data_IF_010926253805
#
_entry.id   IF_010926253805
#
_cell.length_a   1.000
_cell.length_b   1.000
_cell.length_c   1.000
_cell.angle_alpha   90.00
_cell.angle_beta   90.00
_cell.angle_gamma   90.00
#
_symmetry.space_group_name_H-M   'P 1'
#
loop_
_entity.id
_entity.type
_entity.pdbx_description
1 polymer ?
#
# COMPACT_ATOMS: atom_id res chain seq x y z
N UNK A 1 -1.19 16.58 8.53
CA UNK A 1 -2.32 15.70 7.72
C UNK A 1 -2.62 15.60 6.87
N UNK A 2 -3.49 16.93 6.27
CA UNK A 2 -4.32 17.61 5.40
C UNK A 2 -3.25 16.87 3.38
N UNK A 3 -1.85 17.33 3.76
CA UNK A 3 -1.02 16.75 3.07
C UNK A 3 -1.16 15.29 2.65
N UNK A 4 -1.63 14.38 3.47
CA UNK A 4 -1.55 13.00 3.56
C UNK A 4 -2.77 12.56 2.74
N UNK A 5 -4.13 13.91 2.37
CA UNK A 5 -5.13 13.38 2.17
C UNK A 5 -6.56 13.76 2.82
N UNK A 6 -7.56 13.61 2.70
CA UNK A 6 -8.76 13.03 3.88
C UNK A 6 -8.73 13.60 5.08
N UNK A 7 -8.87 14.17 5.41
CA UNK A 7 -8.70 14.27 7.67
C UNK A 7 -9.71 13.08 7.95
N UNK A 8 -9.13 12.68 9.35
CA UNK A 8 -10.21 11.61 10.01
C UNK A 8 -10.15 12.13 11.34
N UNK A 9 -11.54 12.09 11.77
CA UNK A 9 -11.49 12.50 12.95
C UNK A 9 -11.01 11.30 14.13
N UNK A 10 -10.11 11.97 14.75
CA UNK A 10 -9.44 11.21 16.10
C UNK A 10 -9.97 11.30 17.42
N UNK A 11 -10.86 10.64 18.25
CA UNK A 11 -11.63 10.72 19.40
C UNK A 11 -10.38 10.68 20.44
N UNK A 12 -9.22 10.26 20.61
CA UNK A 12 -8.81 9.63 21.77
C UNK A 12 -7.24 9.72 21.42
N UNK A 13 -6.68 9.17 22.32
CA UNK A 13 -4.71 9.13 22.46
C UNK A 13 -5.02 7.74 21.68
N UNK A 14 -5.70 6.75 22.69
CA UNK A 14 -5.24 5.30 21.90
C UNK A 14 -5.65 5.43 20.49
N UNK A 15 -6.41 6.04 19.83
CA UNK A 15 -6.99 5.79 18.77
C UNK A 15 -5.80 6.53 17.96
N UNK A 16 -5.33 7.78 18.23
CA UNK A 16 -4.24 8.47 17.71
C UNK A 16 -3.12 7.08 17.30
N UNK A 17 -2.44 6.71 18.60
CA UNK A 17 -1.77 5.33 18.60
C UNK A 17 -1.84 4.59 17.14
N UNK A 18 -2.83 4.47 17.21
CA UNK A 18 -3.36 3.41 15.91
C UNK A 18 -3.06 3.79 14.77
N UNK A 19 -3.82 4.97 14.55
CA UNK A 19 -3.45 5.59 13.01
C UNK A 19 -2.06 6.11 12.82
N UNK A 20 -0.81 6.37 13.95
CA UNK A 20 0.10 6.55 13.84
C UNK A 20 0.42 5.47 13.50
N UNK A 21 0.91 4.44 14.15
CA UNK A 21 1.25 3.20 13.33
C UNK A 21 1.46 2.89 11.96
N UNK A 22 0.26 3.33 11.29
CA UNK A 22 0.26 2.81 10.01
C UNK A 22 1.14 4.18 9.36
N UNK A 23 1.91 5.17 9.87
CA UNK A 23 2.24 6.22 9.13
C UNK A 23 3.97 5.95 9.24
N UNK A 24 4.02 4.74 9.77
CA UNK A 24 5.30 4.19 9.64
C UNK A 24 5.60 2.98 8.37
N UNK A 25 4.31 2.92 7.67
CA UNK A 25 4.28 2.46 5.97
C UNK A 25 4.93 3.20 5.23
N UNK A 26 5.21 4.53 5.51
CA UNK A 26 5.23 5.21 4.52
C UNK A 26 6.94 5.42 3.34
N UNK A 27 7.56 4.97 4.23
CA UNK A 27 9.00 4.53 3.87
C UNK A 27 8.43 3.06 2.57
N UNK A 28 8.14 1.93 3.45
CA UNK A 28 7.53 0.53 2.90
C UNK A 28 7.33 1.02 1.63
N UNK A 29 6.47 1.96 2.07
CA UNK A 29 5.46 2.06 0.60
C UNK A 29 6.43 2.81 -1.06
N UNK A 30 7.36 3.72 -0.71
CA UNK A 30 8.09 4.17 -1.02
C UNK A 30 8.92 3.08 -1.61
N UNK A 31 9.51 2.39 -0.93
CA UNK A 31 10.08 1.14 -0.91
C UNK A 31 9.78 0.04 -2.13
N UNK A 32 8.10 -0.24 -1.87
CA UNK A 32 7.41 -1.29 -2.85
C UNK A 32 7.53 -0.72 -4.04
N UNK A 33 7.35 0.54 -4.70
CA UNK A 33 7.79 1.76 -5.72
C UNK A 33 8.90 1.31 -5.67
N UNK A 34 10.13 1.87 -4.98
CA UNK A 34 11.22 1.64 -5.89
C UNK A 34 11.70 0.12 -6.25
N UNK A 35 11.42 -1.32 -5.21
CA UNK A 35 11.56 -2.47 -6.06
C UNK A 35 10.82 -2.53 -7.33
N UNK A 36 9.47 -2.39 -7.72
CA UNK A 36 9.31 -2.25 -9.09
C UNK A 36 9.74 -1.82 -9.75
N UNK A 37 10.13 -0.04 -9.90
CA UNK A 37 11.27 0.34 -10.63
C UNK A 37 12.38 0.13 -10.60
N UNK A 38 13.39 -1.13 -10.01
CA UNK A 38 14.43 -1.41 -10.03
C UNK A 38 14.27 -2.79 -11.39
N UNK A 39 13.13 -3.42 -10.70
CA UNK A 39 12.97 -4.33 -11.57
C UNK A 39 12.36 -4.31 -13.14
N UNK A 40 11.78 -3.33 -13.50
CA UNK A 40 11.67 -2.68 -14.64
C UNK A 40 13.53 -2.33 -15.42
N UNK A 41 13.99 -1.56 -14.36
CA UNK A 41 15.39 -1.09 -15.09
C UNK A 41 16.21 -2.17 -15.61
N UNK A 42 16.24 -3.75 -14.57
CA UNK A 42 16.65 -4.66 -14.94
C UNK A 42 16.37 -5.04 -16.04
N UNK A 43 15.12 -4.89 -16.49
CA UNK A 43 14.64 -5.74 -18.20
C UNK A 43 14.90 -4.08 -19.13
N UNK A 44 15.95 -3.23 -19.17
CA UNK A 44 16.22 -2.19 -20.07
C UNK A 44 15.36 -1.11 -20.36
N UNK A 45 14.35 -1.10 -19.18
CA UNK A 45 13.42 -0.05 -19.04
C UNK A 45 14.29 1.62 -18.38
N UNK A 46 14.20 2.55 -19.54
CA UNK A 46 15.10 3.26 -18.46
C UNK A 46 14.30 4.09 -16.82
N UNK A 47 15.54 4.57 -16.05
CA UNK A 47 14.90 4.68 -14.93
C UNK A 47 13.64 6.11 -14.66
N UNK A 48 14.06 7.00 -15.66
CA UNK A 48 13.23 8.33 -15.65
C UNK A 48 11.84 6.95 -15.73
N UNK A 49 11.48 6.41 -16.96
CA UNK A 49 10.26 6.15 -17.46
C UNK A 49 9.79 5.00 -16.69
N UNK A 50 10.49 4.44 -15.96
CA UNK A 50 10.22 3.24 -14.98
C UNK A 50 9.53 4.06 -13.94
N UNK A 51 10.15 4.93 -13.38
CA UNK A 51 10.18 5.91 -12.21
C UNK A 51 8.73 6.18 -12.07
N UNK A 52 8.45 6.99 -13.30
CA UNK A 52 7.27 8.00 -14.00
C UNK A 52 6.06 7.17 -14.10
N UNK A 53 6.37 5.55 -14.88
CA UNK A 53 4.92 4.57 -14.76
C UNK A 53 4.78 4.14 -13.54
N UNK A 54 5.38 3.59 -12.57
CA UNK A 54 4.98 3.28 -11.56
C UNK A 54 4.20 4.26 -10.74
N UNK A 55 5.11 5.82 -10.33
CA UNK A 55 4.84 6.41 -9.61
C UNK A 55 2.85 6.70 -10.24
N UNK A 56 2.67 6.59 -11.40
CA UNK A 56 2.04 7.32 -11.75
C UNK A 56 0.79 6.28 -12.04
N UNK A 57 0.83 5.01 -12.24
CA UNK A 57 -0.03 3.80 -11.63
C UNK A 57 -0.82 3.54 -10.56
N UNK A 58 0.68 3.69 -9.42
CA UNK A 58 -0.11 3.78 -7.83
C UNK A 58 -1.03 5.29 -7.49
N UNK A 59 -0.87 6.12 -8.04
CA UNK A 59 -1.32 7.46 -7.93
C UNK A 59 -2.83 7.15 -8.37
N UNK A 60 -3.12 6.95 -9.81
CA UNK A 60 -4.52 6.50 -10.08
C UNK A 60 -5.12 5.64 -9.51
N UNK A 61 -4.14 4.67 -8.90
CA UNK A 61 -4.99 3.24 -7.95
C UNK A 61 -5.47 4.02 -7.30
N UNK A 62 -4.27 4.78 -5.96
CA UNK A 62 -4.68 5.28 -5.13
C UNK A 62 -6.14 6.59 -5.03
N UNK A 63 -6.07 7.28 -5.85
CA UNK A 63 -7.08 8.11 -6.59
C UNK A 63 -8.93 7.34 -6.69
N UNK A 64 -8.37 6.23 -7.28
CA UNK A 64 -9.53 5.17 -7.43
C UNK A 64 -10.67 4.86 -6.31
N UNK A 65 -9.17 4.34 -5.60
CA UNK A 65 -9.57 3.92 -3.85
C UNK A 65 -10.15 4.85 -2.97
N UNK A 66 -9.48 6.23 -3.00
CA UNK A 66 -10.46 7.35 -2.14
C UNK A 66 -11.81 7.15 -3.22
N UNK A 67 -11.80 7.66 -4.75
CA UNK A 67 -13.39 7.82 -4.86
C UNK A 67 -14.21 6.76 -4.30
N UNK A 68 -13.57 5.68 -4.02
CA UNK A 68 -14.32 4.27 -3.62
C UNK A 68 -14.91 4.33 -2.65
N UNK A 69 -14.54 5.33 -1.65
CA UNK A 69 -14.22 5.39 -0.11
C UNK A 69 -15.25 4.52 0.98
N UNK A 70 -16.44 4.60 0.13
CA UNK A 70 -17.73 4.13 0.98
C UNK A 70 -17.98 2.76 0.66
N UNK A 71 -17.15 1.69 0.12
CA UNK A 71 -16.96 0.35 -0.37
C UNK A 71 -15.51 -0.08 0.81
N UNK A 72 -16.01 -1.49 0.48
CA UNK A 72 -14.68 -1.95 1.43
C UNK A 72 -13.28 -2.42 0.46
N UNK A 73 -12.38 -1.83 0.97
CA UNK A 73 -11.21 -2.23 -0.02
C UNK A 73 -11.10 -3.83 -0.86
N UNK A 74 -11.72 -4.73 0.15
CA UNK A 74 -11.64 -6.24 -0.17
C UNK A 74 -12.30 -6.04 -1.47
N UNK A 75 -13.43 -5.12 -1.72
CA UNK A 75 -14.19 -4.98 -3.16
C UNK A 75 -13.48 -4.76 -4.54
N UNK A 76 -12.15 -3.91 -4.05
CA UNK A 76 -11.70 -3.76 -5.02
C UNK A 76 -9.89 -4.48 -5.34
N UNK A 77 -10.40 -5.41 -4.80
CA UNK A 77 -9.07 -6.29 -4.40
C UNK A 77 -9.74 -7.34 -5.30
N UNK A 78 -11.08 -7.40 -5.23
CA UNK A 78 -11.82 -8.74 -5.89
C UNK A 78 -12.03 -8.27 -7.24
N UNK A 79 -12.38 -7.00 -7.74
CA UNK A 79 -13.06 -6.59 -8.76
C UNK A 79 -12.10 -6.26 -9.34
N UNK A 80 -10.42 -5.94 -9.16
CA UNK A 80 -9.34 -6.05 -9.76
C UNK A 80 -8.61 -7.09 -10.45
N UNK A 81 -9.34 -8.29 -9.78
CA UNK A 81 -8.67 -9.95 -10.23
C UNK A 81 -9.85 -9.96 -11.27
N UNK A 82 -9.04 -10.63 -12.48
CA UNK A 82 -10.18 -11.98 -12.95
C UNK A 82 -9.36 -13.63 -13.12
N UNK A 83 -10.38 -14.04 -13.38
CA UNK A 83 -9.92 -15.62 -13.04
C UNK A 83 -8.53 -16.09 -14.08
N UNK A 84 -7.91 -16.17 -13.22
CA UNK A 84 -6.09 -16.77 -14.27
C UNK A 84 -5.85 -15.59 -14.92
N UNK A 85 -6.13 -14.49 -14.41
CA UNK A 85 -4.94 -12.63 -14.31
C UNK A 85 -4.44 -12.54 -13.68
N UNK A 86 -3.33 -11.86 -14.29
CA UNK A 86 -2.41 -11.38 -13.38
C UNK A 86 -2.33 -10.81 -12.09
N UNK A 87 -3.29 -10.05 -11.92
CA UNK A 87 -3.46 -9.81 -10.60
C UNK A 87 -4.22 -10.92 -9.75
N UNK A 88 -4.64 -11.77 -10.11
CA UNK A 88 -5.11 -13.01 -9.19
C UNK A 88 -4.36 -13.49 -9.21
N UNK A 89 -3.13 -13.40 -9.63
CA UNK A 89 -1.55 -14.39 -9.31
C UNK A 89 -1.18 -13.74 -8.65
N UNK A 90 -1.01 -12.47 -8.91
CA UNK A 90 0.09 -11.12 -7.61
C UNK A 90 -1.00 -11.56 -6.50
N UNK A 91 -1.73 -11.58 -6.25
CA UNK A 91 -2.50 -11.97 -4.47
C UNK A 91 -2.05 -12.86 -4.14
N UNK A 92 -2.24 -14.26 -4.83
CA UNK A 92 -1.85 -15.83 -4.43
C UNK A 92 -0.51 -15.84 -4.16
N UNK A 93 0.31 -15.06 -5.30
CA UNK A 93 1.87 -15.52 -4.65
C UNK A 93 2.33 -14.48 -3.70
N UNK A 94 2.33 -13.49 -3.31
CA UNK A 94 2.19 -12.10 -2.39
C UNK A 94 1.71 -12.76 -0.87
N UNK A 95 0.39 -13.56 -1.00
CA UNK A 95 -0.44 -14.06 -0.08
C UNK A 95 0.62 -15.29 0.70
N UNK A 96 0.58 -15.95 -0.73
CA UNK A 96 1.39 -17.32 -0.06
C UNK A 96 2.88 -17.20 0.46
N UNK A 97 3.63 -15.92 0.08
CA UNK A 97 4.68 -15.92 0.67
C UNK A 97 4.64 -15.05 1.81
N UNK A 98 3.46 -14.62 2.71
CA UNK A 98 3.20 -13.72 3.90
C UNK A 98 3.58 -12.85 3.55
N UNK A 99 3.60 -12.21 2.86
CA UNK A 99 3.82 -10.43 2.42
C UNK A 99 2.81 -9.71 3.11
N UNK A 100 1.26 -9.99 3.29
CA UNK A 100 0.51 -9.54 4.37
C UNK A 100 0.47 -9.40 5.23
N UNK A 101 0.96 -11.08 5.67
CA UNK A 101 1.03 -10.92 7.61
C UNK A 101 2.17 -10.59 7.83
N UNK A 102 3.30 -10.01 7.32
CA UNK A 102 4.48 -9.23 7.73
C UNK A 102 4.35 -8.45 7.92
N UNK A 103 3.37 -7.86 6.57
CA UNK A 103 2.61 -6.40 6.84
C UNK A 103 2.07 -6.17 8.41
N UNK A 104 1.42 -6.91 8.63
CA UNK A 104 0.47 -6.91 10.28
C UNK A 104 1.56 -6.65 11.20
N UNK A 105 2.09 -7.67 10.74
CA UNK A 105 3.15 -8.20 11.68
C UNK A 105 4.11 -6.75 12.75
N UNK A 106 4.22 -5.88 11.64
CA UNK A 106 5.29 -4.91 11.51
C UNK A 106 4.64 -3.59 12.22
N UNK A 107 3.06 -3.42 11.49
CA UNK A 107 2.59 -2.38 12.38
C UNK A 107 2.37 -2.74 13.50
N UNK A 108 2.33 -4.35 14.06
CA UNK A 108 1.68 -4.70 15.16
C UNK A 108 3.43 -3.94 16.69
N UNK A 109 4.44 -4.37 15.60
CA UNK A 109 5.53 -4.10 16.59
C UNK A 109 5.54 -2.36 16.44
N UNK A 110 5.64 -2.07 15.39
CA UNK A 110 5.33 -0.57 15.65
C UNK A 110 4.29 0.10 16.43
N UNK A 111 2.87 -0.32 16.77
CA UNK A 111 2.29 0.16 17.83
C UNK A 111 2.94 -0.26 18.84
N UNK A 112 3.62 -1.36 19.27
CA UNK A 112 3.94 -1.56 20.36
C UNK A 112 4.86 -0.80 20.94
N UNK A 113 5.50 -0.61 20.10
CA UNK A 113 6.82 0.49 20.40
C UNK A 113 5.83 1.85 20.82
N UNK A 114 5.32 2.55 19.96
CA UNK A 114 4.85 3.85 20.55
C UNK A 114 3.75 3.56 21.67
N UNK A 115 3.10 2.57 21.76
CA UNK A 115 1.98 2.58 23.14
C UNK A 115 3.04 1.96 24.69
N UNK A 116 4.17 2.42 24.70
CA UNK A 116 5.66 2.11 25.86
C UNK A 116 5.35 3.58 26.83
#
# INVERSE_FOLDING_TARGET
>A
FDKLGTTVEIKNEKSSINFWSTSGMMAPFYQLLSTMTDWLVKRGVKRTNAQKYITSLFLALSEDAVANSKKDLKYLVKESQTPKGLNEQGVKELTKAGFYKSLEKTLNSIHKRLNK
#
